data_IF_634262039033
#
_entry.id   IF_634262039033
#
_cell.length_a   1.000
_cell.length_b   1.000
_cell.length_c   1.000
_cell.angle_alpha   90.00
_cell.angle_beta   90.00
_cell.angle_gamma   90.00
#
_symmetry.space_group_name_H-M   'P 1'
#
loop_
_entity.id
_entity.type
_entity.pdbx_description
1 polymer ?
#
# COMPACT_ATOMS: atom_id res chain seq x y z
N UNK A 1 -1.74 7.56 19.91
CA UNK A 1 -1.80 7.30 18.48
C UNK A 1 -1.70 5.79 18.40
N UNK A 2 -2.78 5.19 17.59
CA UNK A 2 -2.66 3.88 17.36
C UNK A 2 -1.47 3.22 16.46
N UNK A 3 -0.65 2.85 17.87
CA UNK A 3 0.53 1.46 16.97
C UNK A 3 0.03 0.98 15.88
N UNK A 4 1.01 0.82 14.70
CA UNK A 4 0.59 0.00 13.19
C UNK A 4 1.31 -1.24 13.89
N UNK A 5 0.39 -2.37 13.73
CA UNK A 5 0.37 -3.91 13.59
C UNK A 5 0.62 -4.27 12.41
N UNK A 6 1.16 -5.96 12.55
CA UNK A 6 1.31 -6.54 11.58
C UNK A 6 -0.34 -7.07 11.00
N UNK A 7 -0.92 -7.34 11.73
CA UNK A 7 -2.97 -7.62 11.60
C UNK A 7 -2.76 -6.72 10.45
N UNK A 8 -2.64 -4.96 11.15
CA UNK A 8 -3.29 -3.61 9.74
C UNK A 8 -3.00 -4.38 8.31
N UNK A 9 -1.49 -4.65 8.29
CA UNK A 9 -1.15 -5.09 7.03
C UNK A 9 -1.80 -5.74 6.10
N UNK A 10 -1.67 -7.29 6.87
CA UNK A 10 -1.89 -8.45 6.66
C UNK A 10 -3.68 -8.15 6.06
N UNK A 11 -4.93 -7.59 7.09
CA UNK A 11 -5.87 -7.27 6.30
C UNK A 11 -6.03 -6.44 5.04
N UNK A 12 -5.74 -5.65 4.62
CA UNK A 12 -5.66 -5.04 3.51
C UNK A 12 -4.82 -5.46 2.46
N UNK A 13 -3.57 -6.47 2.84
CA UNK A 13 -2.94 -7.29 1.91
C UNK A 13 -4.14 -8.25 1.24
N UNK A 14 -5.26 -9.21 2.55
CA UNK A 14 -6.03 -9.62 2.22
C UNK A 14 -7.62 -9.66 1.07
N UNK A 15 -7.54 -7.93 2.07
CA UNK A 15 -8.52 -7.73 0.51
C UNK A 15 -8.18 -7.25 -0.66
N UNK A 16 -7.17 -6.52 -0.65
CA UNK A 16 -6.89 -6.24 -1.76
C UNK A 16 -5.80 -7.34 -3.12
N UNK A 17 -5.68 -8.71 -2.42
CA UNK A 17 -5.32 -9.59 -3.40
C UNK A 17 -6.54 -10.41 -3.53
N UNK A 18 -7.70 -10.10 -3.34
CA UNK A 18 -9.09 -10.86 -3.43
C UNK A 18 -9.18 -10.67 -5.15
N UNK A 19 -9.80 -12.01 -5.62
CA UNK A 19 -10.89 -11.56 -6.72
C UNK A 19 -12.07 -11.19 -6.82
N UNK A 20 -12.52 -10.77 -5.47
CA UNK A 20 -13.82 -10.70 -5.04
C UNK A 20 -13.69 -9.00 -5.72
N UNK A 21 -14.07 -8.69 -6.61
CA UNK A 21 -14.12 -6.97 -6.79
C UNK A 21 -14.49 -5.69 -5.63
N UNK A 22 -15.90 -6.56 -4.37
CA UNK A 22 -16.40 -6.01 -3.44
C UNK A 22 -14.98 -5.86 -2.33
N UNK A 23 -14.05 -6.48 -1.95
CA UNK A 23 -13.44 -7.21 -1.39
C UNK A 23 -12.23 -6.06 -1.42
N UNK A 24 -11.81 -6.57 -2.72
CA UNK A 24 -10.39 -5.11 -3.62
C UNK A 24 -11.14 -4.21 -3.03
N UNK A 25 -12.41 -3.31 -3.52
CA UNK A 25 -12.77 -1.90 -2.82
C UNK A 25 -12.34 -1.74 -1.70
N UNK A 26 -13.23 -2.50 -1.30
CA UNK A 26 -13.04 -1.89 0.70
C UNK A 26 -10.95 -2.28 0.93
N UNK A 27 -10.63 -2.94 0.56
CA UNK A 27 -9.12 -2.69 0.67
C UNK A 27 -8.85 -1.57 0.70
N UNK A 28 -9.10 -1.10 -1.07
CA UNK A 28 -8.44 0.11 -1.63
C UNK A 28 -9.28 1.45 -0.07
N UNK A 29 -10.20 1.09 0.10
CA UNK A 29 -10.92 2.13 0.97
C UNK A 29 -10.01 1.80 2.12
N UNK A 30 -9.72 1.23 2.76
CA UNK A 30 -9.19 0.52 4.36
C UNK A 30 -7.56 1.64 4.10
N UNK A 31 -6.78 0.88 3.00
CA UNK A 31 -5.46 1.42 2.47
C UNK A 31 -5.41 3.24 2.53
N UNK A 32 -6.66 3.55 1.62
CA UNK A 32 -7.18 5.08 2.08
C UNK A 32 -6.83 5.79 3.08
N UNK A 33 -7.35 5.04 3.68
CA UNK A 33 -7.80 5.58 5.63
C UNK A 33 -6.23 5.50 6.32
N UNK A 34 -5.37 4.73 6.05
CA UNK A 34 -4.34 4.71 6.68
C UNK A 34 -3.31 5.93 5.48
N UNK A 35 -3.28 6.05 4.70
CA UNK A 35 -2.35 6.79 3.82
C UNK A 35 -2.67 8.55 4.14
N UNK A 36 -4.00 8.51 4.24
CA UNK A 36 -4.62 9.79 4.96
C UNK A 36 -4.22 10.26 6.30
N UNK A 37 -4.36 11.43 6.74
CA UNK A 37 -4.20 12.57 8.14
C UNK A 37 -3.52 11.69 8.87
N UNK A 38 -3.39 11.95 10.43
CA UNK A 38 -2.08 12.05 11.31
C UNK A 38 -1.85 10.40 11.28
N UNK A 39 -2.67 9.15 11.58
CA UNK A 39 -1.90 8.00 11.50
C UNK A 39 -1.04 7.72 10.41
N UNK A 40 -0.93 8.58 8.95
CA UNK A 40 -0.73 8.33 8.09
C UNK A 40 1.21 7.78 8.45
N UNK A 41 1.38 9.11 9.08
CA UNK A 41 2.94 8.97 9.42
C UNK A 41 3.85 7.73 10.17
N UNK A 42 2.79 7.23 10.78
CA UNK A 42 3.25 5.91 11.44
C UNK A 42 2.92 4.69 10.97
N UNK A 43 2.18 4.74 9.58
CA UNK A 43 2.23 3.75 8.81
C UNK A 43 3.21 3.70 7.56
N UNK A 44 3.71 5.34 7.16
CA UNK A 44 4.33 5.14 6.25
C UNK A 44 6.06 4.45 6.49
N UNK A 45 5.71 5.23 8.22
CA UNK A 45 7.36 4.44 8.81
C UNK A 45 7.43 3.53 9.14
N UNK A 46 6.37 2.61 9.73
CA UNK A 46 6.40 1.32 9.77
C UNK A 46 6.56 0.63 8.32
N UNK A 47 6.07 0.85 7.22
CA UNK A 47 6.57 -0.32 6.08
C UNK A 47 8.29 0.55 5.73
N UNK A 48 8.27 1.65 6.23
CA UNK A 48 9.40 1.83 5.27
C UNK A 48 10.42 1.50 6.27
N UNK A 49 10.36 1.50 7.53
CA UNK A 49 11.70 0.46 8.46
C UNK A 49 11.63 -0.66 7.88
N UNK A 50 10.42 -1.44 6.94
CA UNK A 50 10.61 -2.79 6.90
C UNK A 50 10.90 -2.77 5.76
N UNK A 51 11.24 -2.12 4.43
CA UNK A 51 11.58 -1.79 3.18
C UNK A 51 13.35 -1.88 3.54
N UNK A 52 13.63 -0.46 4.45
CA UNK A 52 15.36 -0.61 4.96
C UNK A 52 15.68 -1.51 5.46
N UNK A 53 15.21 -2.59 5.91
CA UNK A 53 15.80 -3.69 6.06
C UNK A 53 16.09 -4.81 5.16
N UNK A 54 15.57 -4.43 3.79
CA UNK A 54 15.46 -5.27 2.50
C UNK A 54 16.84 -5.83 2.14
N UNK A 55 17.65 -6.73 1.93
CA UNK A 55 18.33 -6.58 1.02
C UNK A 55 18.31 -6.52 -0.51
N UNK A 56 19.63 -6.09 -1.12
CA UNK A 56 18.89 -5.67 -2.68
C UNK A 56 18.61 -7.13 -3.24
N UNK A 57 18.51 -8.16 -3.17
CA UNK A 57 19.12 -9.25 -3.56
C UNK A 57 17.29 -10.12 -2.81
N UNK A 58 16.80 -9.39 -2.12
CA UNK A 58 15.85 -9.70 -1.28
C UNK A 58 14.34 -9.51 -2.10
N UNK A 59 13.54 -10.96 -2.04
CA UNK A 59 11.79 -10.90 -2.51
C UNK A 59 11.46 -10.07 -1.72
N UNK A 60 10.78 -9.02 -1.85
CA UNK A 60 9.84 -7.83 -0.87
C UNK A 60 8.99 -8.44 -0.55
N UNK A 61 9.02 -8.88 0.84
CA UNK A 61 7.70 -9.37 2.21
C UNK A 61 6.18 -8.50 1.84
N UNK A 62 5.48 -8.76 2.81
CA UNK A 62 3.69 -8.49 2.92
C UNK A 62 3.86 -6.85 3.16
N UNK A 63 4.63 -6.48 3.99
CA UNK A 63 4.92 -4.94 4.94
C UNK A 63 6.02 -4.19 4.31
N UNK A 64 6.44 -4.16 2.84
CA UNK A 64 7.35 -3.69 2.07
C UNK A 64 6.62 -2.69 1.08
N UNK A 65 6.95 -1.66 1.17
CA UNK A 65 6.73 -0.78 -0.06
C UNK A 65 6.85 -1.06 -1.33
N UNK A 66 7.57 -1.96 -2.15
CA UNK A 66 7.65 -2.79 -3.31
C UNK A 66 6.30 -3.62 -3.59
N UNK A 67 5.99 -4.38 -2.24
CA UNK A 67 5.03 -5.89 -2.13
C UNK A 67 4.12 -4.73 -2.49
N UNK A 68 3.69 -3.43 -1.43
CA UNK A 68 2.59 -2.71 -1.57
C UNK A 68 2.25 -2.65 -2.66
N UNK A 69 3.17 -1.42 -3.23
CA UNK A 69 2.69 -0.66 -4.70
C UNK A 69 2.90 -2.20 -6.11
N UNK A 70 3.58 -3.31 -5.84
CA UNK A 70 3.47 -4.27 -6.44
C UNK A 70 1.38 -4.91 -6.53
N UNK A 71 1.29 -4.77 -5.38
CA UNK A 71 -0.29 -5.48 -4.90
C UNK A 71 -1.33 -4.71 -5.32
N UNK A 72 -1.04 -3.01 -5.13
CA UNK A 72 -1.58 -1.98 -6.08
C UNK A 72 -1.70 -2.37 -7.75
N UNK A 73 -0.45 -2.27 -8.04
CA UNK A 73 -0.44 -2.33 -9.89
C UNK A 73 -1.66 -3.66 -9.93
N UNK A 74 -1.22 -4.80 -9.64
CA UNK A 74 -2.07 -5.73 -10.17
C UNK A 74 -3.70 -5.72 -9.84
N UNK A 75 -4.29 -4.61 -8.48
CA UNK A 75 -5.15 -4.76 -8.18
C UNK A 75 -5.79 -3.99 -8.81
N UNK A 76 -5.34 -2.37 -9.58
CA UNK A 76 -5.88 -1.63 -10.09
C UNK A 76 -5.84 -2.65 -12.18
N UNK A 77 -4.96 -3.18 -12.08
CA UNK A 77 -4.88 -3.98 -13.70
C UNK A 77 -6.11 -4.50 -13.58
N UNK A 78 -6.57 -4.97 -12.79
CA UNK A 78 -7.50 -5.85 -12.73
C UNK A 78 -8.84 -5.67 -12.68
N UNK A 79 -8.95 -4.33 -12.08
CA UNK A 79 -10.00 -3.12 -11.82
C UNK A 79 -10.51 -2.66 -13.66
N UNK A 80 -9.42 -2.16 -14.04
CA UNK A 80 -9.35 -2.02 -15.77
C UNK A 80 -9.83 -3.18 -16.62
N UNK A 81 -9.01 -4.19 -16.80
CA UNK A 81 -9.33 -5.43 -17.28
C UNK A 81 -10.57 -6.05 -16.94
N UNK A 82 -11.45 -5.59 -15.91
CA UNK A 82 -13.03 -6.51 -15.65
C UNK A 82 -13.54 -5.36 -16.09
N UNK A 83 -13.20 -3.83 -16.39
CA UNK A 83 -14.23 -3.10 -16.94
C UNK A 83 -14.84 -2.89 -18.43
N UNK A 84 -14.31 -3.73 -18.87
CA UNK A 84 -15.51 -4.13 -20.38
C UNK A 84 -16.97 -3.11 -20.84
N UNK A 85 -17.54 -3.04 -19.58
CA UNK A 85 -19.16 -2.39 -19.26
C UNK A 85 -19.43 -1.31 -18.12
N UNK A 86 -18.34 -0.85 -17.66
CA UNK A 86 -18.25 0.67 -17.16
C UNK A 86 -16.73 0.93 -16.75
N UNK A 87 -16.83 2.52 -16.67
CA UNK A 87 -15.40 3.16 -16.47
C UNK A 87 -14.63 2.19 -15.36
N UNK A 88 -13.27 2.41 -15.44
CA UNK A 88 -12.58 1.78 -13.97
C UNK A 88 -13.31 3.17 -13.22
N UNK A 89 -12.85 2.19 -11.58
CA UNK A 89 -12.96 3.36 -10.75
C UNK A 89 -11.72 4.15 -10.35
N UNK A 90 -11.72 5.27 -10.14
CA UNK A 90 -10.75 6.25 -10.18
C UNK A 90 -9.90 6.34 -9.08
N UNK A 91 -10.30 5.79 -8.03
CA UNK A 91 -10.31 5.57 -6.14
C UNK A 91 -8.56 4.48 -6.61
N UNK A 92 -8.59 4.04 -7.43
CA UNK A 92 -7.50 2.52 -7.61
C UNK A 92 -6.25 3.55 -7.95
N UNK A 93 -6.63 4.40 -9.19
CA UNK A 93 -5.72 5.09 -9.84
C UNK A 93 -4.69 5.80 -8.37
N UNK A 94 -5.55 6.61 -7.71
CA UNK A 94 -5.72 7.98 -6.48
C UNK A 94 -4.99 6.71 -5.68
N UNK A 95 -5.64 6.45 -4.98
CA UNK A 95 -4.55 5.15 -4.67
C UNK A 95 -3.32 4.91 -4.42
N UNK A 96 -2.99 4.40 -5.50
CA UNK A 96 -1.70 4.13 -6.33
C UNK A 96 -0.75 5.79 -6.38
N UNK A 97 -0.71 6.56 -6.85
CA UNK A 97 -0.59 7.58 -7.34
C UNK A 97 -0.20 7.93 -5.20
N UNK A 98 -1.09 8.23 -4.25
CA UNK A 98 -0.50 8.43 -3.00
C UNK A 98 0.70 7.45 -2.44
N UNK A 99 0.21 6.13 -2.63
CA UNK A 99 1.02 4.97 -2.26
C UNK A 99 2.76 5.28 -2.65
N UNK A 100 2.61 5.37 -3.87
CA UNK A 100 3.81 5.78 -4.70
C UNK A 100 4.93 7.10 -4.01
N UNK A 101 3.88 7.94 -3.98
CA UNK A 101 4.29 9.15 -3.55
C UNK A 101 4.76 9.25 -1.79
N UNK A 102 4.02 8.12 -1.13
CA UNK A 102 4.97 7.90 0.53
C UNK A 102 5.79 6.81 0.12
N UNK A 103 6.15 6.07 -0.54
CA UNK A 103 7.05 5.40 -0.77
C UNK A 103 8.48 5.63 -1.02
N UNK A 104 8.41 7.36 -1.82
CA UNK A 104 9.46 8.03 -2.14
C UNK A 104 9.81 9.24 -0.93
N UNK A 105 8.85 9.31 -0.45
CA UNK A 105 9.14 10.07 1.06
C UNK A 105 10.40 10.03 1.44
N UNK A 106 11.44 10.70 1.53
CA UNK A 106 12.57 10.46 2.38
C UNK A 106 12.04 10.38 3.83
N UNK A 107 10.82 11.38 4.18
CA UNK A 107 10.80 11.55 6.11
C UNK A 107 10.59 9.64 6.20
N UNK A 108 9.72 9.08 5.37
CA UNK A 108 9.33 8.19 5.39
C UNK A 108 10.09 6.39 5.53
N UNK A 109 11.10 7.02 4.51
CA UNK A 109 12.21 5.95 4.34
C UNK A 109 12.87 5.06 5.42
N UNK A 110 12.57 4.93 6.36
CA UNK A 110 13.01 4.48 7.87
C UNK A 110 14.79 4.06 8.09
N UNK A 111 15.18 4.85 7.09
CA UNK A 111 16.95 5.43 7.13
C UNK A 111 16.85 6.50 8.53
N UNK A 112 17.50 5.95 9.77
CA UNK A 112 18.10 7.15 10.26
C UNK A 112 19.10 8.11 9.34
N UNK A 113 18.20 9.70 8.98
CA UNK A 113 19.29 10.92 8.71
C UNK A 113 20.39 10.71 9.09
N UNK A 114 21.44 10.48 8.67
CA UNK A 114 23.13 10.29 8.72
C UNK A 114 23.39 11.79 9.45
N UNK A 115 23.94 11.93 10.98
CA UNK A 115 24.12 12.87 11.34
C UNK A 115 25.93 12.97 10.90
#
# INVERSE_FOLDING_TARGET
MAKVTSRDIQEIVEKLSSDKVKAREEGIKLLNTWLEGERSYNFCKFIGLNTARLRPDEIPHTETWPFLVSLLIKSASAEISSSKRKNPKVIYAKTLRIAVQRAEDAKCSGRLEAV
#
